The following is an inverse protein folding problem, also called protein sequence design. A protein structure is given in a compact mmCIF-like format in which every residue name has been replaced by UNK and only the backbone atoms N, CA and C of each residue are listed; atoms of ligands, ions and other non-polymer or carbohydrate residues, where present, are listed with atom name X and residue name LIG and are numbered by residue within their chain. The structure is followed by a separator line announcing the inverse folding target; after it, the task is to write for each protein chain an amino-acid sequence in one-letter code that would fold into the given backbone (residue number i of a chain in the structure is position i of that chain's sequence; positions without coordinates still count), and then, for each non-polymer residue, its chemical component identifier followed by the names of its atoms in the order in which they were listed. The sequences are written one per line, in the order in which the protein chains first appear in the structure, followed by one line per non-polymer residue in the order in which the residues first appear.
data_IF_858228505462
#
_entry.id   IF_858228505462
#
_cell.length_a   1.000
_cell.length_b   1.000
_cell.length_c   1.000
_cell.angle_alpha   90.00
_cell.angle_beta   90.00
_cell.angle_gamma   90.00
#
_symmetry.space_group_name_H-M   'P 1'
#
loop_
_entity.id
_entity.type
_entity.pdbx_description
1 polymer ?
#
# COMPACT_ATOMS: atom_id res chain seq x y z
N UNK A 1 -0.41 -1.00 7.06
CA UNK A 1 0.52 -0.43 6.56
C UNK A 1 1.64 -0.77 6.39
N UNK A 2 2.54 -0.22 5.45
CA UNK A 2 3.37 -0.90 4.43
C UNK A 2 4.90 -0.18 5.15
N UNK A 3 5.93 -0.76 5.10
CA UNK A 3 7.46 -0.45 5.73
C UNK A 3 8.20 -1.08 4.10
N UNK A 4 8.16 -0.44 3.13
CA UNK A 4 9.28 -0.31 1.82
C UNK A 4 10.48 -0.81 2.02
N UNK A 5 11.09 0.25 3.27
CA UNK A 5 12.23 0.14 3.25
C UNK A 5 12.68 0.41 5.00
N UNK A 6 14.08 0.06 5.19
CA UNK A 6 14.54 0.31 6.57
C UNK A 6 13.89 2.16 7.55
N UNK A 7 13.96 3.43 6.81
CA UNK A 7 13.48 4.28 7.01
C UNK A 7 12.71 4.61 7.26
N UNK A 8 11.28 3.64 6.51
CA UNK A 8 9.76 3.72 7.16
C UNK A 8 9.55 2.90 8.04
N UNK A 9 9.97 1.60 8.42
CA UNK A 9 10.30 1.12 9.74
C UNK A 9 10.63 1.77 10.65
N UNK A 10 10.74 2.96 11.12
CA UNK A 10 11.77 4.15 12.29
C UNK A 10 10.23 4.16 13.33
N UNK A 11 9.14 4.23 12.45
CA UNK A 11 7.59 3.95 13.05
C UNK A 11 6.88 2.81 14.07
N UNK A 12 7.59 1.71 13.54
CA UNK A 12 7.64 0.36 14.20
C UNK A 12 8.75 -0.24 15.12
N UNK A 13 8.96 -0.53 16.42
CA UNK A 13 9.71 -1.75 17.16
C UNK A 13 10.23 -2.60 16.15
N UNK A 14 8.60 -3.59 16.12
CA UNK A 14 8.54 -4.41 15.13
C UNK A 14 8.83 -4.60 13.82
N UNK A 15 8.88 -3.10 12.99
CA UNK A 15 9.24 -3.51 11.51
C UNK A 15 10.89 -3.47 12.05
N UNK A 16 11.56 -2.07 12.59
CA UNK A 16 13.16 -2.25 12.80
C UNK A 16 13.59 -3.89 13.50
N UNK A 17 13.03 -3.96 13.79
CA UNK A 17 13.30 -5.90 14.47
C UNK A 17 13.07 -6.95 13.38
N UNK A 18 12.27 -6.90 12.62
CA UNK A 18 12.78 -7.76 10.92
C UNK A 18 13.34 -6.93 10.44
N UNK A 19 13.39 -6.08 9.89
CA UNK A 19 14.57 -5.29 9.02
C UNK A 19 16.11 -5.16 9.33
N UNK A 20 16.38 -5.80 10.66
CA UNK A 20 17.60 -6.34 11.42
C UNK A 20 17.90 -7.78 10.64
N UNK A 21 17.04 -8.52 10.31
CA UNK A 21 17.60 -9.68 9.93
C UNK A 21 18.00 -9.56 8.22
N UNK A 22 19.41 -10.14 7.71
CA UNK A 22 19.79 -10.36 7.04
C UNK A 22 18.89 -11.06 5.67
N UNK A 23 19.02 -10.52 4.80
CA UNK A 23 17.72 -10.38 3.55
C UNK A 23 16.57 -9.84 3.66
N UNK A 24 15.59 -9.40 4.33
CA UNK A 24 14.49 -8.35 4.80
C UNK A 24 14.62 -7.55 4.19
N UNK A 25 14.07 -6.99 2.63
CA UNK A 25 13.49 -6.02 1.82
C UNK A 25 12.77 -5.08 1.72
N UNK A 26 11.44 -5.98 2.56
CA UNK A 26 10.54 -5.36 2.74
C UNK A 26 9.72 -5.63 4.11
N UNK A 27 8.48 -4.97 4.87
CA UNK A 27 7.62 -5.68 5.35
C UNK A 27 6.45 -4.87 5.39
N UNK A 28 5.38 -5.42 5.62
CA UNK A 28 3.84 -4.75 5.35
C UNK A 28 3.32 -5.47 6.59
N UNK A 29 2.31 -4.98 7.64
CA UNK A 29 1.19 -5.08 8.44
C UNK A 29 -0.24 -5.07 7.43
N UNK A 30 -0.77 -6.59 7.61
CA UNK A 30 -2.40 -5.93 7.23
C UNK A 30 -2.77 -6.18 9.20
N UNK A 31 -4.10 -6.30 8.66
CA UNK A 31 -4.72 -6.60 10.08
C UNK A 31 -4.80 -7.67 10.93
N UNK A 32 -4.55 -8.84 10.22
CA UNK A 32 -4.22 -9.61 10.75
C UNK A 32 -2.91 -11.17 10.21
N UNK A 33 -2.38 -10.07 9.62
CA UNK A 33 -1.38 -10.40 9.48
C UNK A 33 0.26 -10.15 8.89
N UNK A 34 1.17 -10.02 8.97
CA UNK A 34 2.59 -9.54 8.65
C UNK A 34 3.37 -10.12 7.17
N UNK A 35 3.27 -9.59 6.34
CA UNK A 35 4.13 -10.50 5.13
C UNK A 35 5.83 -9.27 4.82
N UNK A 36 6.51 -10.02 5.38
CA UNK A 36 7.88 -10.09 4.71
C UNK A 36 8.02 -10.41 3.55
N UNK A 37 8.80 -9.51 2.73
CA UNK A 37 9.59 -9.80 1.89
C UNK A 37 11.01 -9.79 1.95
N UNK A 38 11.64 -10.69 1.05
CA UNK A 38 13.11 -10.94 0.79
C UNK A 38 13.59 -10.40 -0.51
N UNK A 39 14.72 -9.89 -0.38
CA UNK A 39 15.89 -9.74 -1.36
C UNK A 39 16.02 -11.01 -2.75
N UNK A 40 15.91 -10.67 -3.48
CA UNK A 40 16.41 -12.06 -4.58
C UNK A 40 17.54 -12.14 -4.49
N UNK A 41 17.40 -13.84 -4.26
CA UNK A 41 18.78 -14.76 -4.58
C UNK A 41 19.82 -14.45 -3.43
N UNK A 42 19.91 -13.86 -2.09
CA UNK A 42 20.43 -13.30 -1.69
C UNK A 42 20.70 -14.80 -0.10
N UNK A 43 19.40 -15.09 0.45
CA UNK A 43 18.84 -15.83 1.20
C UNK A 43 17.53 -16.98 1.11
N UNK A 44 17.54 -18.06 1.84
CA UNK A 44 16.46 -19.47 1.61
C UNK A 44 15.42 -18.43 2.26
N UNK A 45 13.94 -18.94 2.01
CA UNK A 45 13.43 -18.66 3.29
C UNK A 45 13.42 -19.65 4.54
N UNK A 46 14.17 -21.23 4.40
CA UNK A 46 14.43 -22.10 5.07
C UNK A 46 15.45 -21.46 6.34
N UNK A 47 16.39 -20.72 5.94
CA UNK A 47 17.43 -20.29 7.07
C UNK A 47 16.87 -19.22 7.42
N UNK A 48 15.75 -17.90 6.52
CA UNK A 48 15.28 -16.62 7.40
C UNK A 48 14.49 -17.02 8.32
N UNK A 49 13.09 -17.97 8.08
CA UNK A 49 12.34 -18.21 8.91
C UNK A 49 12.30 -18.32 10.23
N UNK A 50 13.43 -19.21 10.96
CA UNK A 50 13.93 -19.13 12.45
C UNK A 50 14.06 -17.80 13.21
N UNK A 51 14.93 -16.84 12.70
CA UNK A 51 14.78 -15.93 12.62
C UNK A 51 14.09 -14.27 12.38
N UNK A 52 12.97 -14.63 11.78
CA UNK A 52 11.52 -14.22 11.73
C UNK A 52 10.85 -13.96 12.34
N UNK A 53 10.28 -16.01 13.17
CA UNK A 53 9.90 -16.10 14.15
C UNK A 53 10.32 -15.67 15.43
N UNK A 54 11.31 -15.86 15.55
CA UNK A 54 12.01 -15.44 17.07
C UNK A 54 12.20 -13.97 16.82
N UNK A 55 12.45 -13.14 16.32
CA UNK A 55 11.89 -11.35 16.15
C UNK A 55 10.84 -11.01 16.54
N UNK A 56 9.58 -11.84 15.61
CA UNK A 56 8.03 -11.52 15.99
C UNK A 56 7.79 -12.05 17.50
N UNK A 57 8.52 -12.58 18.31
CA UNK A 57 8.01 -13.57 19.30
C UNK A 57 8.58 -12.83 20.78
N UNK A 58 9.83 -12.49 20.47
CA UNK A 58 10.78 -11.75 21.16
C UNK A 58 9.36 -10.06 21.49
N UNK A 59 9.03 -9.75 20.39
CA UNK A 59 8.70 -8.43 20.37
C UNK A 59 7.55 -8.42 21.16
N UNK A 60 6.87 -10.00 20.60
CA UNK A 60 5.45 -10.29 21.79
C UNK A 60 5.65 -9.86 23.34
N UNK A 61 6.89 -10.79 23.34
CA UNK A 61 7.19 -10.77 24.98
C UNK A 61 7.67 -9.67 25.13
N UNK A 62 8.36 -8.79 24.85
CA UNK A 62 8.64 -7.27 25.42
C UNK A 62 7.52 -6.26 25.76
N UNK A 63 6.29 -7.17 25.31
CA UNK A 63 4.87 -5.64 25.88
C UNK A 63 5.17 -4.44 25.35
N UNK A 64 6.19 -4.40 23.96
CA UNK A 64 5.82 -3.12 23.15
C UNK A 64 4.86 -2.55 22.23
N UNK A 65 4.16 -1.65 21.90
CA UNK A 65 3.46 -1.64 21.21
C UNK A 65 3.81 -1.78 19.77
N UNK A 66 3.27 -2.42 19.04
CA UNK A 66 3.59 -2.44 17.50
C UNK A 66 3.69 -1.30 16.93
N UNK A 67 2.87 0.12 17.42
CA UNK A 67 2.88 1.43 16.54
C UNK A 67 3.26 2.15 17.30
N UNK A 68 4.19 3.34 17.33
CA UNK A 68 4.69 4.39 18.09
C UNK A 68 4.26 5.47 18.03
N UNK A 69 2.86 5.28 17.18
CA UNK A 69 2.16 6.20 17.07
C UNK A 69 0.62 5.52 16.60
N UNK A 70 -0.31 6.51 17.31
CA UNK A 70 -1.67 5.90 17.00
C UNK A 70 -1.82 6.74 15.18
N UNK A 71 -1.56 6.19 14.50
CA UNK A 71 -2.09 6.43 12.94
C UNK A 71 -2.55 5.44 12.61
N UNK A 72 -4.17 5.58 12.08
CA UNK A 72 -5.26 4.99 10.86
C UNK A 72 -5.27 3.62 10.55
N UNK A 73 -6.77 3.12 10.70
CA UNK A 73 -6.93 2.11 10.29
C UNK A 73 -7.25 2.87 9.18
N UNK A 74 -6.59 2.16 7.56
CA UNK A 74 -6.75 3.04 6.17
C UNK A 74 -8.43 2.91 6.19
N UNK A 75 -8.58 4.71 6.01
CA UNK A 75 -9.80 5.14 5.87
C UNK A 75 -9.89 5.66 4.47
N UNK A 76 -8.74 4.91 3.29
CA UNK A 76 -9.07 4.81 1.87
C UNK A 76 -9.89 5.12 1.21
N UNK A 77 -10.61 3.56 1.65
CA UNK A 77 -11.91 3.23 1.20
C UNK A 77 -13.38 3.60 2.08
N UNK A 78 -13.12 4.77 3.24
CA UNK A 78 -14.09 5.15 3.89
C UNK A 78 -14.92 5.80 2.56
N UNK A 79 -16.71 5.74 2.87
CA UNK A 79 -17.36 6.72 2.22
C UNK A 79 -17.89 7.80 3.27
N UNK A 80 -16.92 8.84 2.31
CA UNK A 80 -17.27 10.16 3.50
C UNK A 80 -18.71 10.70 2.54
N UNK A 81 -18.80 12.05 3.18
CA UNK A 81 -20.51 12.50 3.00
C UNK A 81 -20.40 13.33 1.72
N UNK A 82 -19.43 13.81 1.09
CA UNK A 82 -19.01 14.79 0.28
C UNK A 82 -18.25 13.73 -1.20
N UNK A 83 -18.06 12.56 -0.97
CA UNK A 83 -18.28 12.03 -2.25
C UNK A 83 -19.01 11.82 -3.25
N UNK A 84 -18.44 11.71 -4.28
CA UNK A 84 -19.92 11.40 -5.63
C UNK A 84 -19.77 9.95 -5.37
N UNK A 85 -21.20 10.05 -6.14
CA UNK A 85 -22.30 8.42 -5.62
C UNK A 85 -20.87 7.41 -6.64
N UNK A 86 -20.22 8.20 -7.99
CA UNK A 86 -19.50 7.33 -8.54
C UNK A 86 -18.23 6.68 -7.54
N UNK A 87 -17.64 7.49 -6.67
CA UNK A 87 -16.91 7.56 -5.86
C UNK A 87 -16.87 6.62 -4.50
N UNK A 88 -17.78 6.57 -4.14
CA UNK A 88 -18.98 6.27 -3.06
C UNK A 88 -18.79 4.49 -3.95
N UNK A 89 -19.25 4.36 -4.81
CA UNK A 89 -19.14 2.84 -5.08
C UNK A 89 -17.83 2.31 -5.39
N UNK A 90 -17.08 2.88 -6.16
CA UNK A 90 -15.44 2.75 -6.44
C UNK A 90 -14.98 1.92 -4.72
N UNK A 91 -15.25 2.65 -3.99
CA UNK A 91 -14.67 2.89 -2.66
C UNK A 91 -15.29 1.00 -1.78
N UNK A 92 -16.69 1.45 -2.23
CA UNK A 92 -17.15 0.24 -1.48
C UNK A 92 -16.91 -1.20 -2.32
N UNK A 93 -16.69 -1.33 -3.72
CA UNK A 93 -16.20 -2.43 -4.21
C UNK A 93 -14.75 -2.46 -4.17
N UNK A 94 -14.32 -1.51 -3.89
CA UNK A 94 -12.73 -1.98 -3.39
C UNK A 94 -12.86 -2.18 -2.13
N UNK A 95 -13.14 -2.32 -1.19
CA UNK A 95 -13.64 -2.29 0.33
C UNK A 95 -14.03 -4.27 0.41
N UNK A 96 -15.28 -4.29 -0.35
CA UNK A 96 -15.90 -5.27 -0.15
C UNK A 96 -15.39 -6.66 -0.93
N UNK A 97 -14.34 -6.45 -1.80
CA UNK A 97 -14.35 -7.66 -2.87
C UNK A 97 -13.08 -7.67 -3.41
N UNK A 98 -12.05 -6.24 -3.53
CA UNK A 98 -10.91 -6.37 -4.40
C UNK A 98 -9.96 -6.30 -2.96
N UNK A 99 -9.88 -5.64 -1.88
CA UNK A 99 -9.24 -5.69 -0.91
C UNK A 99 -9.37 -6.87 -0.46
N UNK A 100 -10.08 -7.51 0.07
CA UNK A 100 -10.18 -9.04 0.63
C UNK A 100 -9.03 -9.76 -0.44
N UNK A 101 -9.70 -10.19 -1.33
CA UNK A 101 -8.07 -10.90 -2.52
C UNK A 101 -7.04 -10.72 -2.56
N UNK A 102 -7.11 -9.32 -2.34
CA UNK A 102 -5.13 -8.57 -2.32
C UNK A 102 -4.76 -8.81 -1.15
N UNK A 103 -5.35 -8.46 0.19
CA UNK A 103 -4.99 -8.95 1.42
C UNK A 103 -4.87 -10.54 1.55
N UNK A 104 -5.66 -11.67 0.95
CA UNK A 104 -5.15 -13.00 0.88
C UNK A 104 -3.74 -13.18 0.07
N UNK A 105 -3.32 -12.31 -0.90
CA UNK A 105 -2.03 -12.92 -1.08
C UNK A 105 -1.00 -12.05 -0.59
N UNK A 106 -1.38 -11.57 0.62
CA UNK A 106 -0.18 -10.31 1.58
C UNK A 106 -0.08 -9.21 1.10
N UNK A 107 -1.44 -8.45 0.04
CA UNK A 107 -0.69 -6.83 -0.04
C UNK A 107 -2.02 -6.09 0.20
N UNK A 108 -2.06 -4.84 0.03
CA UNK A 108 -3.32 -4.48 0.13
C UNK A 108 -3.51 -3.32 -1.00
N UNK A 109 -4.23 -2.56 -0.98
CA UNK A 109 -4.85 -1.74 -2.17
C UNK A 109 -5.47 -0.44 -1.43
N UNK A 110 -5.11 0.55 -1.75
CA UNK A 110 -5.99 2.22 -1.53
C UNK A 110 -6.05 2.80 -2.51
N UNK A 111 -7.78 3.39 -2.11
CA UNK A 111 -7.93 4.50 -3.52
C UNK A 111 -7.01 5.84 -3.10
N UNK A 112 -6.71 6.23 -4.23
CA UNK A 112 -6.16 7.46 -4.09
C UNK A 112 -6.99 8.91 -4.91
N UNK A 113 -8.11 8.66 -5.79
CA UNK A 113 -8.82 9.62 -6.39
C UNK A 113 -9.45 8.98 -7.71
N UNK A 114 -10.85 9.52 -7.94
CA UNK A 114 -11.24 9.06 -9.93
C UNK A 114 -11.71 10.73 -10.22
N UNK A 115 -11.17 10.49 -11.52
CA UNK A 115 -11.62 11.75 -12.40
C UNK A 115 -12.38 11.67 -13.28
N UNK A 116 -13.21 12.56 -12.78
CA UNK A 116 -15.06 12.39 -13.27
C UNK A 116 -14.95 12.56 -14.53
N UNK A 117 -14.05 13.51 -15.27
CA UNK A 117 -13.66 13.98 -17.00
C UNK A 117 -13.07 13.09 -17.58
N UNK A 118 -12.32 12.01 -17.33
CA UNK A 118 -11.83 11.02 -18.11
C UNK A 118 -11.80 9.57 -17.45
N UNK A 119 -12.37 9.59 -16.26
CA UNK A 119 -12.87 8.31 -15.76
C UNK A 119 -11.89 7.45 -14.95
N UNK A 120 -10.78 8.09 -15.07
CA UNK A 120 -9.42 7.14 -14.74
C UNK A 120 -9.47 7.12 -13.19
N UNK A 121 -9.30 5.90 -12.63
CA UNK A 121 -9.21 6.01 -10.98
C UNK A 121 -7.81 5.65 -10.66
N UNK A 122 -7.58 6.36 -9.62
CA UNK A 122 -6.30 6.37 -9.29
C UNK A 122 -6.19 5.12 -8.09
N UNK A 123 -5.09 4.65 -7.67
CA UNK A 123 -5.02 3.54 -6.58
C UNK A 123 -3.21 3.31 -6.32
N UNK A 124 -3.37 2.58 -4.64
CA UNK A 124 -1.82 2.51 -4.77
C UNK A 124 -1.79 0.96 -4.28
N UNK A 125 -0.87 0.14 -4.65
CA UNK A 125 -0.75 -1.17 -4.14
C UNK A 125 0.69 -1.21 -3.45
N UNK A 126 0.35 -2.02 -2.43
CA UNK A 126 1.17 -2.23 -1.51
C UNK A 126 1.21 -3.69 -0.82
N UNK A 127 2.27 -4.02 0.24
CA UNK A 127 2.59 -5.15 0.51
C UNK A 127 3.37 -6.33 -0.70
N UNK A 128 3.09 -7.01 -0.78
CA UNK A 128 3.09 -7.97 -1.62
C UNK A 128 3.19 -7.69 -3.12
N UNK A 129 2.12 -6.67 -3.37
CA UNK A 129 1.93 -6.23 -4.58
C UNK A 129 2.54 -5.57 -5.38
N UNK A 130 3.51 -4.45 -4.52
CA UNK A 130 4.03 -3.63 -4.82
C UNK A 130 5.35 -4.26 -5.45
N UNK A 131 5.94 -5.39 -5.05
CA UNK A 131 7.23 -6.30 -5.49
C UNK A 131 7.85 -6.68 -6.67
N UNK A 132 6.50 -7.49 -7.57
CA UNK A 132 6.54 -8.19 -8.73
C UNK A 132 6.15 -7.56 -9.66
N UNK A 133 6.84 -7.10 -10.78
CA UNK A 133 6.51 -6.15 -11.68
C UNK A 133 4.85 -6.97 -12.94
N UNK A 134 5.19 -8.59 -12.67
CA UNK A 134 4.51 -9.38 -13.31
C UNK A 134 3.13 -9.31 -12.82
N UNK A 135 3.00 -9.79 -11.52
CA UNK A 135 2.02 -9.65 -10.28
C UNK A 135 1.53 -7.92 -10.47
N UNK A 136 1.78 -6.78 -10.42
CA UNK A 136 1.26 -5.71 -10.58
C UNK A 136 0.51 -5.73 -11.82
N UNK A 137 1.01 -5.83 -13.12
CA UNK A 137 0.17 -5.79 -14.49
C UNK A 137 -1.03 -7.06 -14.23
N UNK A 138 -1.02 -8.07 -14.36
CA UNK A 138 -2.22 -8.93 -13.94
C UNK A 138 -2.96 -8.10 -13.21
N UNK A 139 -2.56 -8.21 -11.38
CA UNK A 139 -3.66 -7.41 -10.71
C UNK A 139 -4.18 -6.10 -10.77
N UNK A 140 -3.34 -5.36 -11.69
CA UNK A 140 -4.27 -3.59 -12.05
C UNK A 140 -5.20 -4.03 -12.92
N UNK A 141 -4.90 -5.29 -14.07
CA UNK A 141 -5.92 -5.28 -14.76
C UNK A 141 -6.95 -5.95 -14.52
N UNK A 142 -7.21 -7.34 -13.21
CA UNK A 142 -8.19 -7.65 -12.71
C UNK A 142 -9.03 -6.63 -11.74
N UNK A 143 -8.29 -5.56 -10.81
CA UNK A 143 -9.23 -4.51 -10.66
C UNK A 143 -9.84 -4.01 -11.51
N UNK A 144 -8.95 -3.10 -12.55
CA UNK A 144 -9.52 -2.50 -13.76
C UNK A 144 -10.67 -3.35 -14.88
N UNK A 145 -10.87 -4.64 -14.90
CA UNK A 145 -12.02 -4.62 -15.20
C UNK A 145 -13.40 -5.32 -14.40
N UNK A 146 -12.75 -5.27 -13.27
CA UNK A 146 -13.88 -5.44 -12.20
C UNK A 146 -14.37 -4.16 -12.08
N UNK A 147 -13.71 -3.02 -11.84
CA UNK A 147 -14.19 -1.35 -11.58
C UNK A 147 -14.98 -1.18 -13.11
N UNK A 148 -14.51 -1.60 -13.34
CA UNK A 148 -15.11 -1.37 -15.38
C UNK A 148 -16.73 -2.10 -15.64
N UNK A 149 -17.09 -3.10 -15.32
CA UNK A 149 -17.57 -3.52 -15.10
C UNK A 149 -18.93 -3.29 -14.24
N UNK A 150 -19.01 -2.91 -12.72
CA UNK A 150 -20.06 -2.64 -12.10
C UNK A 150 -19.74 -1.12 -11.96
N UNK A 151 -19.02 -0.47 -12.80
CA UNK A 151 -18.96 1.09 -12.67
C UNK A 151 -18.53 1.47 -14.16
N UNK A 152 -19.82 1.72 -14.96
CA UNK A 152 -19.31 1.85 -16.28
C UNK A 152 -18.70 3.52 -16.56
N UNK A 153 -18.32 4.26 -15.59
CA UNK A 153 -17.87 5.49 -15.97
C UNK A 153 -16.60 5.31 -15.51
N UNK A 154 -16.27 4.30 -15.39
CA UNK A 154 -14.33 3.70 -14.87
C UNK A 154 -14.11 3.27 -16.46
N UNK A 155 -12.80 4.27 -16.90
CA UNK A 155 -12.68 3.94 -18.26
C UNK A 155 -11.30 3.12 -17.62
N UNK A 156 -10.33 3.56 -16.92
CA UNK A 156 -9.04 2.85 -16.67
C UNK A 156 -8.56 3.05 -15.15
N UNK A 157 -7.49 2.33 -14.94
CA UNK A 157 -7.21 2.13 -13.76
C UNK A 157 -5.30 2.51 -13.63
N UNK A 158 -5.29 3.35 -13.10
CA UNK A 158 -3.40 3.57 -12.65
C UNK A 158 -3.38 3.18 -11.32
N UNK A 159 -1.84 2.60 -11.36
CA UNK A 159 -1.72 2.37 -10.22
C UNK A 159 -0.13 2.94 -9.61
N UNK A 160 -0.22 4.28 -8.64
CA UNK A 160 0.82 5.06 -8.74
C UNK A 160 2.23 4.29 -7.39
N UNK A 161 3.02 4.57 -7.85
CA UNK A 161 4.43 3.76 -6.67
C UNK A 161 4.37 4.72 -5.68
N UNK A 162 5.08 4.34 -4.58
CA UNK A 162 5.83 5.35 -3.59
C UNK A 162 7.42 5.28 -3.97
N UNK A 163 7.69 6.08 -5.38
CA UNK A 163 8.84 6.26 -5.15
C UNK A 163 9.80 7.33 -4.40
N UNK A 164 10.68 7.39 -3.92
CA UNK A 164 10.84 7.94 -2.73
C UNK A 164 12.26 9.21 -3.29
N UNK A 165 12.05 9.38 -4.84
CA UNK A 165 12.74 10.84 -5.07
C UNK A 165 11.78 11.72 -5.33
N UNK A 166 11.71 12.74 -3.90
CA UNK A 166 10.87 13.89 -4.15
C UNK A 166 11.40 15.07 -5.35
N UNK A 167 12.72 14.81 -6.19
CA UNK A 167 13.34 15.34 -7.44
C UNK A 167 12.85 14.76 -8.52
N UNK A 168 12.40 13.34 -8.45
CA UNK A 168 12.23 12.84 -9.85
C UNK A 168 10.71 13.54 -10.28
N UNK A 169 10.97 13.71 -11.75
CA UNK A 169 10.45 14.70 -12.46
C UNK A 169 9.02 13.80 -12.96
N UNK A 170 9.28 12.54 -12.79
CA UNK A 170 8.18 11.74 -13.21
C UNK A 170 6.72 11.99 -11.76
N UNK A 171 7.52 11.55 -10.27
CA UNK A 171 7.31 11.85 -8.86
C UNK A 171 6.24 13.64 -9.08
N UNK A 172 7.13 14.11 -9.23
CA UNK A 172 6.64 15.32 -9.30
C UNK A 172 5.15 15.64 -10.08
N UNK A 173 5.28 15.18 -11.48
CA UNK A 173 3.95 15.53 -12.11
C UNK A 173 2.97 14.66 -11.54
N UNK A 174 3.22 13.50 -10.99
CA UNK A 174 2.05 12.74 -10.53
C UNK A 174 1.88 13.02 -9.42
N UNK A 175 2.61 13.90 -8.38
CA UNK A 175 2.33 14.69 -7.24
C UNK A 175 1.18 15.88 -7.40
N UNK A 176 1.62 16.48 -8.70
CA UNK A 176 0.89 18.00 -9.19
C UNK A 176 -0.47 17.52 -10.21
N UNK A 177 -0.43 16.18 -10.54
CA UNK A 177 -1.93 15.59 -11.22
C UNK A 177 -2.58 15.29 -9.83
N UNK A 178 -2.05 14.52 -8.58
CA UNK A 178 -2.80 13.91 -7.71
C UNK A 178 -3.31 15.06 -6.63
N UNK A 179 -2.58 16.57 -6.45
CA UNK A 179 -2.82 17.52 -5.75
C UNK A 179 -4.26 17.95 -6.44
N UNK A 180 -4.14 18.36 -8.13
CA UNK A 180 -4.75 18.90 -8.60
C UNK A 180 -6.37 18.22 -9.21
N UNK A 181 -6.19 17.03 -8.84
CA UNK A 181 -7.41 16.15 -8.55
C UNK A 181 -8.00 16.05 -6.83
N UNK A 182 -7.20 16.55 -6.66
CA UNK A 182 -7.65 16.24 -4.51
C UNK A 182 -8.37 17.44 -3.80
N UNK A 183 -7.84 18.56 -4.77
CA UNK A 183 -8.36 20.09 -3.86
C UNK A 183 -7.47 20.23 -2.70
N UNK A 184 -6.64 19.72 -2.60
CA UNK A 184 -5.20 19.57 -1.25
C UNK A 184 -4.28 20.33 -1.48
N UNK A 185 -3.99 21.72 -1.52
CA UNK A 185 -2.68 22.56 -1.56
C UNK A 185 -1.85 22.23 -0.46
N UNK A 186 -0.92 21.19 -1.17
CA UNK A 186 0.30 21.03 -0.09
C UNK A 186 1.41 21.97 0.02
N UNK A 187 1.86 22.64 1.16
CA UNK A 187 2.77 22.98 2.17
C UNK A 187 3.95 21.99 1.88
N UNK A 188 4.88 22.53 1.41
CA UNK A 188 6.19 21.90 1.22
C UNK A 188 6.95 21.16 2.68
N UNK A 189 7.42 20.61 3.32
CA UNK A 189 8.13 20.36 4.04
C UNK A 189 9.11 21.05 4.31
N UNK A 190 9.34 21.74 5.43
CA UNK A 190 10.60 22.48 5.60
C UNK A 190 12.23 21.36 6.06
N UNK A 191 12.81 21.34 5.10
CA UNK A 191 14.13 21.06 4.96
C UNK A 191 14.34 20.49 6.84
#
# INVERSE_FOLDING_TARGET
MDFPNMKAAQKSPLAKALFRIDGVSSVFFGPDFITVTKNKDQHSWAEMKPEVFDAILDFYASGQSIITAEEDMPQDTKVNEDDSEIVAMIKELLDTRIRPAVQDDGGDISFIGFDEETGRVTVRLQGACSTCSSSKVTLKSGVENMLMHYVPEVTEVVAVEDEEDPNDPVVKKQREFVAEMTGETYKTPAC
#
